data_IF_668974837703
#
_entry.id   IF_668974837703
#
_cell.length_a   1.000
_cell.length_b   1.000
_cell.length_c   1.000
_cell.angle_alpha   90.00
_cell.angle_beta   90.00
_cell.angle_gamma   90.00
#
_symmetry.space_group_name_H-M   'P 1'
#
loop_
_entity.id
_entity.type
_entity.pdbx_description
1 polymer ?
#
# COMPACT_ATOMS: atom_id res chain seq x y z
N UNK A 1 10.17 14.26 -4.08
CA UNK A 1 9.51 13.27 -3.31
C UNK A 1 9.52 11.89 -4.83
N UNK A 2 10.26 11.26 -3.90
CA UNK A 2 9.89 9.26 -4.78
C UNK A 2 8.92 8.96 -5.22
N UNK A 3 8.81 8.87 -6.66
CA UNK A 3 7.40 8.71 -7.21
C UNK A 3 7.95 6.50 -7.74
N UNK A 4 6.50 5.95 -8.35
CA UNK A 4 6.90 5.17 -8.77
C UNK A 4 7.88 4.34 -9.96
N UNK A 5 7.84 6.03 -10.36
CA UNK A 5 8.18 6.34 -12.41
C UNK A 5 10.23 6.29 -11.89
N UNK A 6 10.31 7.41 -10.66
CA UNK A 6 12.07 7.09 -10.32
C UNK A 6 11.77 5.69 -10.18
N UNK A 7 11.56 5.04 -9.64
CA UNK A 7 11.71 3.28 -9.29
C UNK A 7 11.46 2.69 -10.54
N UNK A 8 10.98 2.96 -11.02
CA UNK A 8 10.83 2.12 -12.78
C UNK A 8 11.83 3.13 -13.69
N UNK A 9 12.54 4.08 -13.78
CA UNK A 9 13.71 4.17 -13.92
C UNK A 9 15.17 3.98 -13.49
N UNK A 10 15.23 3.64 -12.57
CA UNK A 10 16.11 3.05 -11.84
C UNK A 10 16.57 1.93 -11.96
N UNK A 11 15.23 0.96 -12.26
CA UNK A 11 15.55 -0.40 -12.14
C UNK A 11 15.64 -0.79 -13.43
N UNK A 12 15.34 0.20 -14.08
CA UNK A 12 15.54 -0.09 -16.12
C UNK A 12 14.36 -0.80 -16.33
N UNK A 13 12.71 -0.53 -16.03
CA UNK A 13 11.69 -1.25 -15.99
C UNK A 13 10.50 -0.43 -16.68
N UNK A 14 9.44 -1.00 -17.18
CA UNK A 14 7.91 -0.32 -17.27
C UNK A 14 7.80 -0.16 -15.83
N UNK A 15 6.75 0.69 -15.57
CA UNK A 15 5.93 1.39 -14.25
C UNK A 15 5.14 0.38 -14.01
N UNK A 16 4.39 -0.51 -15.11
CA UNK A 16 3.84 -1.87 -14.75
C UNK A 16 4.36 -2.33 -14.33
N UNK A 17 5.63 -2.78 -14.22
CA UNK A 17 6.29 -4.08 -13.93
C UNK A 17 6.56 -3.87 -12.25
N UNK A 18 6.87 -2.28 -11.97
CA UNK A 18 7.11 -1.84 -10.82
C UNK A 18 5.66 -2.47 -10.20
N UNK A 19 4.71 -2.06 -10.37
CA UNK A 19 3.23 -1.89 -9.69
C UNK A 19 3.06 -3.38 -9.62
N UNK A 20 3.56 -4.41 -10.89
CA UNK A 20 3.07 -5.94 -10.75
C UNK A 20 3.83 -6.55 -9.46
N UNK A 21 5.25 -5.98 -9.28
CA UNK A 21 6.49 -6.71 -7.81
C UNK A 21 5.90 -6.16 -6.82
N UNK A 22 4.81 -4.92 -6.97
CA UNK A 22 4.74 -4.03 -5.57
C UNK A 22 3.12 -4.87 -5.16
N UNK A 23 2.40 -5.34 -5.83
CA UNK A 23 1.53 -5.82 -5.68
C UNK A 23 1.42 -7.60 -5.64
N UNK A 24 2.67 -8.20 -5.60
CA UNK A 24 3.03 -9.66 -5.59
C UNK A 24 2.56 -10.05 -7.03
N UNK A 25 2.14 -9.79 -7.58
CA UNK A 25 1.62 -10.45 -9.39
C UNK A 25 2.89 -11.29 -9.48
N UNK A 26 2.69 -12.36 -9.67
CA UNK A 26 3.31 -13.64 -10.12
C UNK A 26 3.46 -14.22 -11.68
N UNK A 27 3.80 -13.22 -12.19
CA UNK A 27 4.16 -12.28 -13.80
C UNK A 27 5.54 -11.87 -14.27
N UNK A 28 6.34 -11.59 -12.92
CA UNK A 28 7.94 -11.09 -12.86
C UNK A 28 8.80 -11.60 -12.58
N UNK A 29 9.99 -12.15 -13.51
CA UNK A 29 10.64 -12.60 -12.89
C UNK A 29 11.39 -12.60 -11.92
N UNK A 30 12.03 -13.28 -11.58
CA UNK A 30 12.99 -13.24 -9.80
C UNK A 30 13.92 -12.48 -9.76
N UNK A 31 14.47 -12.11 -11.18
CA UNK A 31 15.39 -11.33 -11.42
C UNK A 31 15.18 -9.80 -11.39
N UNK A 32 13.61 -9.62 -12.04
CA UNK A 32 13.59 -8.15 -12.52
C UNK A 32 12.85 -7.76 -11.14
N UNK A 33 12.63 -8.62 -10.12
CA UNK A 33 12.02 -8.58 -9.02
C UNK A 33 12.76 -8.34 -7.87
N UNK A 34 13.84 -8.28 -8.02
CA UNK A 34 15.11 -8.20 -7.13
C UNK A 34 15.65 -6.92 -7.89
N UNK A 35 15.70 -6.56 -8.74
CA UNK A 35 16.23 -4.83 -9.04
C UNK A 35 15.39 -4.11 -8.73
N UNK A 36 13.99 -4.54 -9.03
CA UNK A 36 13.15 -3.57 -8.49
C UNK A 36 13.04 -3.50 -6.72
N UNK A 37 13.07 -4.21 -6.67
CA UNK A 37 13.36 -4.31 -4.88
C UNK A 37 14.37 -3.40 -4.24
N UNK A 38 15.56 -3.40 -4.76
CA UNK A 38 16.68 -3.15 -4.61
C UNK A 38 16.55 -1.42 -5.12
N UNK A 39 15.89 -1.03 -6.29
CA UNK A 39 15.62 0.45 -6.56
C UNK A 39 14.75 0.43 -5.50
N UNK A 40 13.53 0.33 -5.04
CA UNK A 40 12.66 0.55 -4.02
C UNK A 40 13.41 1.07 -2.47
N UNK A 41 14.42 0.25 -2.18
CA UNK A 41 15.23 0.18 -1.03
C UNK A 41 16.06 1.54 -1.24
N UNK A 42 16.87 1.63 -2.16
CA UNK A 42 17.98 2.68 -2.49
C UNK A 42 17.66 4.00 -2.67
N UNK A 43 15.91 3.51 -3.24
CA UNK A 43 15.49 5.28 -3.41
C UNK A 43 14.56 5.90 -2.11
N UNK A 44 14.18 4.96 -0.87
CA UNK A 44 13.43 5.13 0.25
C UNK A 44 12.13 5.23 -0.44
N UNK A 45 11.60 4.42 -1.37
CA UNK A 45 10.46 4.90 -1.82
C UNK A 45 9.01 4.00 -0.99
N UNK A 46 8.34 4.94 -0.71
CA UNK A 46 7.22 4.54 0.14
C UNK A 46 5.53 4.52 -0.73
N UNK A 47 5.36 3.48 -0.96
CA UNK A 47 4.41 3.73 -1.78
C UNK A 47 2.91 4.58 -1.00
N UNK A 48 2.44 5.32 -1.76
CA UNK A 48 1.18 6.04 -1.53
C UNK A 48 -0.22 5.06 -0.93
N UNK A 49 -0.50 4.86 -0.06
CA UNK A 49 -1.89 3.89 0.07
C UNK A 49 -2.75 4.79 -0.16
N UNK A 50 -3.09 5.76 -0.09
CA UNK A 50 -4.15 6.30 -0.58
C UNK A 50 -4.68 6.47 -2.07
N UNK A 51 -3.27 6.63 -2.90
CA UNK A 51 -3.27 6.21 -4.08
C UNK A 51 -3.40 5.05 -4.76
N UNK A 52 -2.87 3.93 -3.38
CA UNK A 52 -3.15 2.32 -3.76
C UNK A 52 -4.70 1.87 -3.95
N UNK A 53 -5.55 2.93 -2.73
CA UNK A 53 -6.63 2.56 -2.46
C UNK A 53 -7.75 2.97 -3.30
N UNK A 54 -7.52 4.04 -3.91
CA UNK A 54 -8.32 4.98 -4.65
C UNK A 54 -8.27 3.93 -6.12
N UNK A 55 -7.23 3.60 -6.73
CA UNK A 55 -7.17 3.05 -7.80
C UNK A 55 -7.54 1.34 -7.45
N UNK A 56 -7.86 0.60 -6.56
CA UNK A 56 -8.63 -0.41 -5.96
C UNK A 56 -9.62 -0.44 -6.39
N UNK A 57 -9.90 0.37 -5.63
CA UNK A 57 -11.81 0.77 -5.39
C UNK A 57 -12.10 -0.26 -3.94
N UNK A 58 -10.91 -0.67 -3.75
CA UNK A 58 -11.41 -1.67 -2.30
C UNK A 58 -11.05 -0.88 -1.19
N UNK A 59 -11.59 -0.50 0.04
CA UNK A 59 -10.78 0.74 0.99
C UNK A 59 -11.76 -0.91 2.06
N UNK A 60 -10.62 -1.32 2.66
CA UNK A 60 -10.61 -2.32 4.38
C UNK A 60 -10.97 -0.97 5.64
N UNK A 61 -11.95 -0.15 5.23
CA UNK A 61 -12.42 1.04 6.01
C UNK A 61 -13.38 0.78 6.58
N UNK A 62 -13.43 0.47 7.84
CA UNK A 62 -14.92 0.65 8.48
C UNK A 62 -15.04 1.98 9.48
N UNK A 63 -16.14 2.49 9.33
CA UNK A 63 -16.71 3.68 9.49
C UNK A 63 -17.32 3.73 11.34
N UNK A 64 -16.94 4.45 12.37
CA UNK A 64 -17.73 4.26 13.09
C UNK A 64 -18.70 5.49 13.90
N UNK A 65 -20.05 5.79 13.84
CA UNK A 65 -20.00 6.94 13.86
C UNK A 65 -20.60 6.96 15.13
N UNK A 66 -20.28 7.45 16.24
CA UNK A 66 -20.70 7.13 17.84
C UNK A 66 -21.56 8.77 18.08
N UNK A 67 -22.27 8.84 19.09
CA UNK A 67 -22.50 10.05 20.02
C UNK A 67 -21.55 10.75 20.59
N UNK A 68 -20.95 9.74 21.01
CA UNK A 68 -20.16 9.87 22.19
C UNK A 68 -18.99 8.89 22.52
N UNK A 69 -18.01 8.81 22.58
CA UNK A 69 -16.60 7.59 22.80
C UNK A 69 -16.01 7.90 24.54
N UNK A 70 -17.21 8.41 25.29
CA UNK A 70 -17.57 8.26 26.44
C UNK A 70 -18.34 7.15 26.95
N UNK A 71 -17.86 6.52 28.04
CA UNK A 71 -18.64 5.30 28.51
C UNK A 71 -18.47 3.93 28.51
N UNK A 72 -18.81 2.88 28.93
CA UNK A 72 -18.35 1.77 29.13
C UNK A 72 -18.90 0.51 27.96
N UNK A 73 -20.08 1.32 27.30
CA UNK A 73 -20.61 0.63 26.06
C UNK A 73 -19.72 0.88 25.02
N UNK A 74 -19.63 1.92 24.97
CA UNK A 74 -18.97 2.64 23.66
C UNK A 74 -17.56 2.27 23.18
N UNK A 75 -17.07 2.00 24.93
CA UNK A 75 -15.69 1.28 24.84
C UNK A 75 -15.57 0.63 24.32
N UNK A 76 -16.50 -1.09 25.32
CA UNK A 76 -16.94 -2.14 24.39
C UNK A 76 -16.99 -2.73 22.46
N UNK A 77 -18.03 -1.59 22.15
CA UNK A 77 -18.07 -1.41 20.71
C UNK A 77 -16.79 -0.85 19.78
N UNK A 78 -16.01 -0.30 20.13
CA UNK A 78 -15.02 0.59 19.59
C UNK A 78 -13.84 -0.89 19.61
N UNK A 79 -13.65 -1.57 20.76
CA UNK A 79 -12.78 -2.47 21.08
C UNK A 79 -12.88 -3.64 20.28
N UNK A 80 -14.76 -4.08 20.18
CA UNK A 80 -14.91 -5.38 19.45
C UNK A 80 -14.57 -5.15 17.82
N UNK A 81 -14.58 -3.71 17.27
CA UNK A 81 -14.38 -3.23 16.09
C UNK A 81 -12.98 -3.40 15.29
N UNK A 82 -11.91 -3.56 16.48
CA UNK A 82 -10.69 -3.51 16.37
C UNK A 82 -10.36 -5.13 15.95
N UNK A 83 -9.72 -5.54 14.33
CA UNK A 83 -8.95 -5.94 13.87
C UNK A 83 -7.97 -6.01 13.70
#
# INVERSE_FOLDING_TARGET
MVTIRDVAEEAEVAISTVSNVLNGVDVVSEQTKKKVLEAVEKLKYVPNMNAKFLKTNKRNTIGLFLSSIQGDFYRMLTQAVHL
#
